data_IF_281233273744
#
_entry.id   IF_281233273744
#
_cell.length_a   1.000
_cell.length_b   1.000
_cell.length_c   1.000
_cell.angle_alpha   90.00
_cell.angle_beta   90.00
_cell.angle_gamma   90.00
#
_symmetry.space_group_name_H-M   'P 1'
#
loop_
_entity.id
_entity.type
_entity.pdbx_description
1 polymer ?
#
# COMPACT_ATOMS: atom_id res chain seq x y z
N UNK A 1 13.56 -6.57 -45.64
CA UNK A 1 13.08 -7.89 -44.79
C UNK A 1 12.75 -6.54 -43.94
N UNK A 2 13.45 -5.34 -43.30
CA UNK A 2 13.03 -5.06 -42.18
C UNK A 2 11.51 -4.13 -41.87
N UNK A 3 11.28 -3.49 -43.20
CA UNK A 3 9.92 -2.61 -43.24
C UNK A 3 8.49 -3.72 -42.42
N UNK A 4 8.79 -4.70 -43.02
CA UNK A 4 7.39 -5.63 -42.60
C UNK A 4 7.28 -5.96 -41.12
N UNK A 5 8.91 -5.94 -40.66
CA UNK A 5 8.98 -6.61 -39.20
C UNK A 5 8.66 -5.60 -38.07
N UNK A 6 8.54 -3.83 -38.80
CA UNK A 6 7.98 -3.10 -38.17
C UNK A 6 6.90 -2.16 -38.11
N UNK A 7 6.68 -3.33 -39.32
CA UNK A 7 5.03 -2.77 -39.69
C UNK A 7 3.69 -3.82 -38.96
N UNK A 8 4.67 -4.95 -38.72
CA UNK A 8 3.97 -6.28 -38.05
C UNK A 8 4.21 -6.13 -36.37
N UNK A 9 4.84 -4.84 -35.73
CA UNK A 9 5.36 -4.37 -33.94
C UNK A 9 4.19 -3.99 -34.12
N UNK A 10 4.55 -2.81 -35.11
CA UNK A 10 3.15 -1.40 -34.77
C UNK A 10 1.47 -2.35 -34.94
N UNK A 11 0.97 -3.17 -35.50
CA UNK A 11 0.01 -3.85 -35.83
C UNK A 11 0.14 -4.64 -34.60
N UNK A 12 1.16 -5.62 -34.14
CA UNK A 12 0.70 -6.27 -32.63
C UNK A 12 0.53 -5.15 -31.16
N UNK A 13 1.62 -4.04 -31.28
CA UNK A 13 1.41 -3.20 -29.89
C UNK A 13 -0.26 -2.51 -30.09
N UNK A 14 -0.97 -2.15 -31.29
CA UNK A 14 -2.33 -2.07 -31.35
C UNK A 14 -2.72 -3.03 -30.81
N UNK A 15 -2.83 -4.39 -31.63
CA UNK A 15 -3.63 -5.62 -30.97
C UNK A 15 -3.27 -5.45 -29.09
N UNK A 16 -2.54 -5.47 -28.49
CA UNK A 16 -2.01 -5.79 -27.03
C UNK A 16 -2.55 -4.53 -26.36
N UNK A 17 -2.39 -3.36 -26.79
CA UNK A 17 -3.15 -1.97 -26.13
C UNK A 17 -4.94 -2.65 -26.19
N UNK A 18 -5.37 -3.31 -27.00
CA UNK A 18 -7.07 -3.06 -26.81
C UNK A 18 -7.10 -4.49 -26.08
N UNK A 19 -6.42 -5.51 -26.06
CA UNK A 19 -6.68 -6.62 -25.56
C UNK A 19 -6.49 -6.02 -23.91
N UNK A 20 -5.34 -5.55 -23.77
CA UNK A 20 -5.32 -5.28 -22.24
C UNK A 20 -6.65 -4.20 -21.76
N UNK A 21 -6.67 -3.27 -22.54
CA UNK A 21 -7.41 -2.45 -21.97
C UNK A 21 -9.30 -2.67 -21.87
N UNK A 22 -9.92 -3.85 -22.95
CA UNK A 22 -11.05 -3.83 -22.98
C UNK A 22 -11.50 -5.23 -23.19
N UNK A 23 -10.67 -6.35 -23.47
CA UNK A 23 -11.12 -7.20 -24.34
C UNK A 23 -10.68 -8.69 -23.96
N UNK A 24 -11.24 -10.07 -23.98
CA UNK A 24 -10.62 -11.33 -24.03
C UNK A 24 -10.03 -11.92 -25.20
N UNK A 25 -8.92 -12.74 -25.06
CA UNK A 25 -7.81 -13.29 -26.29
C UNK A 25 -8.59 -13.51 -27.40
N UNK A 26 -9.85 -14.34 -27.28
CA UNK A 26 -10.95 -14.45 -28.33
C UNK A 26 -10.94 -13.65 -29.32
N UNK A 27 -11.08 -12.46 -28.68
CA UNK A 27 -11.74 -11.13 -29.91
C UNK A 27 -11.36 -11.20 -31.06
N UNK A 28 -9.88 -11.55 -31.29
CA UNK A 28 -9.08 -11.14 -32.51
C UNK A 28 -8.92 -11.93 -33.60
N UNK A 29 -9.98 -13.11 -33.46
CA UNK A 29 -10.27 -14.36 -33.85
C UNK A 29 -11.89 -14.26 -34.26
N UNK A 30 -12.58 -13.22 -33.87
CA UNK A 30 -13.97 -13.02 -34.02
C UNK A 30 -14.19 -12.79 -35.52
N UNK A 31 -14.90 -12.95 -35.97
CA UNK A 31 -15.67 -12.35 -37.85
C UNK A 31 -15.96 -11.60 -37.81
N UNK A 32 -16.86 -11.02 -36.78
CA UNK A 32 -16.87 -9.53 -36.76
C UNK A 32 -16.01 -8.66 -36.58
N UNK A 33 -15.31 -9.11 -35.69
CA UNK A 33 -14.02 -7.97 -35.50
C UNK A 33 -13.08 -7.83 -36.94
N UNK A 34 -12.63 -8.69 -37.00
CA UNK A 34 -11.90 -9.02 -38.57
C UNK A 34 -12.41 -8.03 -39.63
N UNK A 35 -13.46 -7.70 -39.73
CA UNK A 35 -14.15 -7.28 -40.76
C UNK A 35 -14.93 -5.69 -40.61
N UNK A 36 -14.75 -5.65 -39.36
CA UNK A 36 -14.31 -3.69 -38.93
C UNK A 36 -13.12 -2.83 -38.70
N UNK A 37 -12.32 -4.09 -38.30
CA UNK A 37 -10.93 -3.09 -38.12
C UNK A 37 -10.50 -3.30 -39.51
N UNK A 38 -8.86 -1.90 -39.13
CA UNK A 38 -8.11 -1.96 -40.30
C UNK A 38 -6.56 -2.34 -39.44
N UNK A 39 -6.69 -3.78 -38.81
CA UNK A 39 -5.27 -4.17 -38.56
C UNK A 39 -5.25 -5.25 -39.04
N UNK A 40 -4.01 -5.64 -39.30
CA UNK A 40 -3.79 -7.30 -39.87
C UNK A 40 -4.13 -8.54 -39.05
N UNK A 41 -4.96 -9.41 -39.63
CA UNK A 41 -5.15 -10.12 -39.27
C UNK A 41 -4.11 -11.30 -38.20
N UNK A 42 -4.51 -11.52 -36.90
CA UNK A 42 -3.52 -12.38 -35.84
C UNK A 42 -4.50 -13.61 -35.47
N UNK A 43 -3.99 -14.65 -34.88
CA UNK A 43 -4.47 -15.61 -34.00
C UNK A 43 -3.73 -15.59 -32.57
N UNK A 44 -4.55 -16.26 -31.55
CA UNK A 44 -5.08 -15.75 -29.99
C UNK A 44 -3.29 -16.51 -30.07
N UNK A 45 -2.92 -17.52 -30.28
CA UNK A 45 -1.79 -18.83 -30.29
C UNK A 45 -0.99 -17.28 -30.42
N UNK A 46 -0.37 -16.17 -31.26
CA UNK A 46 0.11 -15.78 -31.57
C UNK A 46 0.90 -14.52 -30.84
N UNK A 47 -0.51 -14.02 -30.23
CA UNK A 47 -0.55 -12.94 -29.36
C UNK A 47 -0.25 -13.17 -27.89
N UNK A 48 -0.83 -14.50 -27.31
CA UNK A 48 -0.37 -14.91 -26.35
C UNK A 48 1.25 -15.26 -26.32
N UNK A 49 1.78 -15.36 -27.09
CA UNK A 49 3.40 -16.07 -27.43
C UNK A 49 3.92 -14.44 -27.03
N UNK A 50 3.76 -13.94 -28.10
CA UNK A 50 4.13 -12.11 -27.93
C UNK A 50 3.92 -11.79 -26.30
N UNK A 51 2.38 -12.11 -26.19
CA UNK A 51 2.62 -11.42 -24.41
C UNK A 51 3.36 -12.22 -23.48
N UNK A 52 3.93 -13.28 -23.52
CA UNK A 52 4.76 -13.95 -22.77
C UNK A 52 6.30 -13.38 -22.93
N UNK A 53 6.36 -13.33 -24.31
CA UNK A 53 7.51 -12.50 -24.79
C UNK A 53 7.96 -11.08 -24.06
N UNK A 54 7.14 -10.10 -23.68
CA UNK A 54 6.83 -9.24 -23.41
C UNK A 54 7.12 -9.36 -21.95
N UNK A 55 6.34 -10.01 -21.21
CA UNK A 55 6.56 -10.43 -19.89
C UNK A 55 7.82 -10.77 -19.19
N UNK A 56 8.56 -12.26 -20.63
CA UNK A 56 9.39 -12.32 -20.42
C UNK A 56 10.89 -11.57 -20.34
N UNK A 57 10.89 -10.42 -20.90
CA UNK A 57 11.54 -9.14 -21.18
C UNK A 57 11.40 -7.79 -20.03
N UNK A 58 10.58 -7.76 -19.71
CA UNK A 58 10.11 -6.89 -18.51
C UNK A 58 10.50 -7.89 -17.03
N UNK A 59 10.45 -8.82 -16.62
CA UNK A 59 11.02 -9.83 -15.74
C UNK A 59 12.69 -9.58 -15.80
N UNK A 60 12.94 -9.35 -17.02
CA UNK A 60 14.47 -9.58 -16.71
C UNK A 60 15.54 -8.05 -16.42
N UNK A 61 14.41 -6.76 -17.28
CA UNK A 61 14.57 -5.99 -17.25
C UNK A 61 14.75 -5.39 -15.23
N UNK A 62 13.12 -6.35 -15.04
CA UNK A 62 13.39 -5.77 -13.66
C UNK A 62 14.18 -6.46 -12.40
N UNK A 63 14.70 -7.87 -13.27
CA UNK A 63 15.69 -8.88 -12.31
C UNK A 63 17.10 -7.89 -12.26
N UNK A 64 17.42 -7.19 -13.75
CA UNK A 64 18.76 -6.55 -13.50
C UNK A 64 18.69 -5.29 -12.59
N UNK A 65 17.33 -4.86 -12.23
CA UNK A 65 17.05 -3.46 -11.31
C UNK A 65 16.79 -3.60 -10.36
N UNK A 66 16.69 -5.33 -9.89
CA UNK A 66 16.45 -5.63 -7.87
C UNK A 66 17.41 -6.04 -7.39
N UNK A 67 17.93 -4.67 -6.42
CA UNK A 67 18.76 -5.38 -5.43
C UNK A 67 18.78 -6.94 -4.66
N UNK A 68 19.83 -7.38 -4.52
CA UNK A 68 20.11 -8.78 -4.26
C UNK A 68 19.56 -8.67 -2.73
N UNK A 69 18.98 -7.55 -1.71
CA UNK A 69 17.98 -7.63 -0.83
C UNK A 69 16.94 -6.56 -1.24
N UNK A 70 15.23 -6.74 -0.74
CA UNK A 70 14.54 -6.18 -1.24
C UNK A 70 13.04 -6.83 -0.36
N UNK A 71 11.96 -5.89 -0.20
CA UNK A 71 10.73 -6.53 0.22
C UNK A 71 9.87 -6.39 -0.99
N UNK A 72 9.13 -7.41 -0.40
CA UNK A 72 8.21 -8.12 -0.67
C UNK A 72 6.53 -7.53 -0.48
N UNK A 73 5.40 -6.66 -1.40
CA UNK A 73 4.42 -7.04 -0.91
C UNK A 73 3.70 -7.97 -1.67
N UNK A 74 2.61 -9.12 -0.93
CA UNK A 74 2.09 -10.01 -1.63
C UNK A 74 0.49 -9.52 -1.14
N UNK A 75 -0.27 -8.98 -2.35
CA UNK A 75 -1.14 -9.24 -2.02
C UNK A 75 -2.38 -10.11 -2.84
N UNK A 76 -3.25 -10.72 -2.49
CA UNK A 76 -4.36 -11.82 -2.35
C UNK A 76 -5.66 -11.24 -2.41
N UNK A 77 -6.50 -11.70 -3.92
CA UNK A 77 -7.34 -11.12 -4.07
C UNK A 77 -8.46 -12.51 -4.25
N UNK A 78 -9.50 -12.80 -3.68
CA UNK A 78 -10.28 -14.08 -3.76
C UNK A 78 -10.31 -14.34 -5.23
N UNK A 79 -10.09 -13.92 -6.20
CA UNK A 79 -9.76 -14.15 -7.45
C UNK A 79 -8.37 -13.47 -8.41
N UNK A 80 -7.15 -14.22 -8.15
CA UNK A 80 -5.71 -13.53 -8.57
C UNK A 80 -5.08 -13.21 -7.75
N UNK A 81 -3.64 -13.68 -7.48
CA UNK A 81 -2.59 -13.52 -7.03
C UNK A 81 -1.73 -11.90 -7.89
N UNK A 82 -1.39 -11.05 -6.98
CA UNK A 82 -0.56 -9.80 -7.25
C UNK A 82 0.39 -9.92 -6.35
N UNK A 83 1.65 -9.96 -6.76
CA UNK A 83 3.12 -9.74 -5.77
C UNK A 83 3.13 -8.46 -6.28
N UNK A 84 3.28 -7.48 -5.16
CA UNK A 84 3.98 -6.00 -5.34
C UNK A 84 5.41 -5.96 -4.77
N UNK A 85 6.22 -5.75 -5.72
CA UNK A 85 7.71 -5.59 -5.06
C UNK A 85 7.70 -4.33 -4.36
N UNK A 86 8.30 -4.24 -3.25
CA UNK A 86 8.48 -2.56 -3.04
C UNK A 86 10.09 -3.03 -1.97
N UNK A 87 10.84 -2.16 -2.52
CA UNK A 87 12.74 -2.10 -1.73
C UNK A 87 12.59 -1.54 -0.26
N UNK A 88 13.01 -2.36 0.70
CA UNK A 88 14.03 -1.50 2.04
C UNK A 88 14.57 -0.59 2.01
N UNK A 89 15.47 0.12 2.48
CA UNK A 89 16.83 0.25 2.10
C UNK A 89 16.94 0.86 3.50
N UNK A 90 17.83 -0.01 4.24
CA UNK A 90 18.88 0.92 5.57
C UNK A 90 20.41 0.74 5.27
N UNK A 91 20.47 2.49 5.16
CA UNK A 91 21.56 2.90 4.81
C UNK A 91 23.00 2.94 6.21
N UNK A 92 23.72 2.22 6.82
CA UNK A 92 24.94 2.46 7.64
C UNK A 92 25.97 3.62 7.58
N UNK A 93 25.37 4.39 8.09
CA UNK A 93 26.82 5.95 7.70
C UNK A 93 27.28 5.99 9.22
N UNK A 94 28.63 5.47 9.35
CA UNK A 94 29.79 5.62 10.21
C UNK A 94 30.65 6.50 9.80
N UNK A 95 30.30 7.79 9.90
CA UNK A 95 31.64 8.90 9.97
C UNK A 95 30.71 10.36 9.59
N UNK A 96 30.06 10.76 11.05
CA UNK A 96 29.48 11.97 10.54
C UNK A 96 27.95 11.85 9.97
N UNK A 97 26.86 11.90 11.07
CA UNK A 97 25.67 11.33 10.83
C UNK A 97 25.13 13.32 10.53
N UNK A 98 25.22 13.83 9.05
CA UNK A 98 24.55 14.67 8.96
C UNK A 98 23.63 14.45 8.15
N UNK A 99 22.05 14.69 8.52
CA UNK A 99 20.90 14.33 7.64
C UNK A 99 21.16 14.39 6.57
N UNK A 100 21.01 13.74 5.71
CA UNK A 100 20.28 13.69 4.40
C UNK A 100 19.32 12.44 4.17
N UNK A 101 17.84 12.79 4.53
CA UNK A 101 16.89 11.73 4.39
C UNK A 101 16.79 10.78 3.01
N UNK A 102 16.70 9.62 3.00
CA UNK A 102 16.04 9.04 1.70
C UNK A 102 14.42 8.84 1.51
N UNK A 103 14.51 9.89 0.96
CA UNK A 103 12.81 9.65 0.27
C UNK A 103 12.19 9.17 -0.48
N UNK A 104 12.23 7.95 -0.18
CA UNK A 104 10.83 7.15 -0.93
C UNK A 104 10.91 5.51 -0.10
N UNK A 105 10.00 5.41 0.34
CA UNK A 105 8.85 3.74 -0.02
C UNK A 105 9.46 2.74 0.74
N UNK A 106 9.17 2.96 2.14
CA UNK A 106 8.51 2.00 3.07
C UNK A 106 7.48 1.36 2.56
N UNK A 107 6.37 0.89 1.28
CA UNK A 107 5.01 0.87 0.89
C UNK A 107 4.41 -0.29 2.14
N UNK A 108 3.97 -0.09 2.84
CA UNK A 108 3.04 -0.82 3.94
C UNK A 108 1.82 -1.05 2.74
N UNK A 109 1.12 -1.70 2.79
CA UNK A 109 -0.32 -2.29 2.56
C UNK A 109 -0.72 -2.85 1.44
N UNK A 110 -1.13 -4.03 1.57
CA UNK A 110 -2.71 -4.00 1.37
C UNK A 110 -2.81 -6.24 1.51
N UNK A 111 -3.11 -6.96 2.51
CA UNK A 111 -3.72 -8.18 3.08
C UNK A 111 -2.96 -9.29 2.94
N UNK A 112 -2.42 -9.89 3.79
CA UNK A 112 -1.93 -11.24 4.37
C UNK A 112 -1.77 -12.04 3.74
N UNK A 113 -0.50 -13.20 4.33
CA UNK A 113 -0.10 -14.14 4.38
C UNK A 113 0.53 -15.18 3.42
N UNK A 114 1.82 -15.75 4.32
CA UNK A 114 2.45 -16.50 3.98
C UNK A 114 3.61 -17.15 2.90
N UNK A 115 4.91 -16.84 3.17
CA UNK A 115 5.58 -17.53 3.07
C UNK A 115 6.57 -18.06 4.08
N UNK A 116 6.72 -18.96 5.17
CA UNK A 116 8.02 -19.79 5.40
C UNK A 116 8.78 -19.78 4.39
N UNK A 117 9.72 -18.39 3.99
CA UNK A 117 11.05 -19.50 3.59
C UNK A 117 11.84 -19.11 4.99
N UNK A 118 12.38 -20.45 5.42
CA UNK A 118 12.88 -20.24 7.12
C UNK A 118 14.28 -19.37 7.07
N UNK A 119 13.44 -18.06 7.89
CA UNK A 119 14.57 -17.26 7.90
C UNK A 119 14.17 -15.24 8.07
N UNK A 120 13.00 -15.80 6.90
CA UNK A 120 13.02 -14.53 6.84
C UNK A 120 11.89 -13.44 7.72
N UNK A 121 12.09 -12.43 8.60
CA UNK A 121 11.15 -11.37 9.40
C UNK A 121 9.79 -10.93 8.51
N UNK A 122 8.60 -11.16 9.66
CA UNK A 122 7.49 -10.86 8.66
C UNK A 122 7.00 -9.82 9.54
N UNK A 123 6.55 -8.29 8.34
CA UNK A 123 5.80 -7.59 9.06
C UNK A 123 4.34 -7.38 9.27
N UNK A 124 3.86 -7.34 10.09
CA UNK A 124 2.07 -7.59 9.84
C UNK A 124 1.59 -6.78 9.45
N UNK A 125 0.23 -6.69 8.59
CA UNK A 125 -0.30 -5.65 7.83
C UNK A 125 -0.73 -4.98 8.68
N UNK A 126 -0.58 -3.86 9.40
CA UNK A 126 -1.18 -3.18 10.63
C UNK A 126 -2.96 -2.34 10.12
N UNK A 127 -3.33 -2.52 9.28
CA UNK A 127 -4.66 -2.55 8.43
C UNK A 127 -5.60 -3.37 8.41
N UNK A 128 -4.97 -4.50 8.75
CA UNK A 128 -5.63 -5.81 9.50
C UNK A 128 -5.35 -6.05 10.56
N UNK A 129 -4.38 -5.44 10.65
CA UNK A 129 -4.26 -5.26 12.45
C UNK A 129 -5.53 -4.52 12.87
N UNK A 130 -5.78 -3.57 12.37
CA UNK A 130 -6.88 -1.93 12.78
C UNK A 130 -8.17 -3.03 12.80
N UNK A 131 -8.10 -3.88 11.07
CA UNK A 131 -9.56 -4.71 11.00
C UNK A 131 -10.03 -5.75 11.66
N UNK A 132 -9.32 -5.99 12.32
CA UNK A 132 -9.30 -7.23 13.33
C UNK A 132 -9.57 -6.55 14.87
N UNK A 133 -9.54 -5.19 15.40
CA UNK A 133 -9.53 -4.65 16.39
C UNK A 133 -11.16 -4.22 16.32
N UNK A 134 -11.33 -3.52 14.82
CA UNK A 134 -12.34 -2.65 14.73
C UNK A 134 -13.53 -3.68 14.58
N UNK A 135 -13.25 -5.26 14.05
CA UNK A 135 -14.64 -6.15 14.23
C UNK A 135 -14.37 -6.39 15.74
N UNK A 136 -13.60 -6.70 16.47
CA UNK A 136 -13.67 -7.40 18.13
C UNK A 136 -14.91 -6.00 18.47
N UNK A 137 -14.21 -4.88 18.07
CA UNK A 137 -15.01 -3.64 18.87
C UNK A 137 -16.51 -3.29 18.48
N UNK A 138 -17.16 -3.98 17.50
CA UNK A 138 -18.73 -3.79 16.51
C UNK A 138 -19.32 -4.91 17.30
N UNK A 139 -18.36 -6.32 17.48
CA UNK A 139 -19.67 -7.53 18.26
C UNK A 139 -20.75 -6.96 18.78
N UNK A 140 -20.70 -6.27 19.73
CA UNK A 140 -21.97 -5.57 20.52
C UNK A 140 -23.39 -4.71 19.96
N UNK A 141 -22.75 -4.02 18.98
CA UNK A 141 -23.41 -3.38 17.97
C UNK A 141 -23.80 -4.13 16.41
N UNK A 142 -23.91 -4.95 16.41
CA UNK A 142 -24.17 -6.14 15.12
C UNK A 142 -25.54 -6.12 14.97
N UNK A 143 -26.29 -5.87 15.67
CA UNK A 143 -27.67 -5.98 15.93
C UNK A 143 -28.58 -4.69 15.36
N UNK A 144 -27.91 -3.20 15.99
CA UNK A 144 -28.49 -2.54 15.28
C UNK A 144 -27.57 -2.40 14.07
N UNK A 145 -26.59 -2.73 13.63
CA UNK A 145 -26.13 -2.20 12.54
C UNK A 145 -26.63 -3.18 11.14
N UNK A 146 -27.44 -4.59 11.30
CA UNK A 146 -28.01 -5.30 10.75
C UNK A 146 -29.42 -4.66 10.53
N UNK A 147 -30.00 -3.86 11.75
CA UNK A 147 -31.34 -3.36 11.20
C UNK A 147 -30.81 -2.09 10.59
N UNK A 148 -30.08 -1.21 10.28
CA UNK A 148 -29.34 -0.45 9.55
C UNK A 148 -29.42 -1.13 7.80
N UNK A 149 -28.34 -2.15 8.22
CA UNK A 149 -28.21 -2.62 6.80
C UNK A 149 -29.69 -3.60 6.30
N UNK A 150 -31.02 -3.40 7.13
CA UNK A 150 -32.00 -4.11 6.33
C UNK A 150 -32.64 -2.88 5.94
N UNK A 151 -33.06 -1.62 6.21
CA UNK A 151 -33.27 -0.57 5.89
C UNK A 151 -32.65 0.08 5.27
N UNK A 152 -31.95 -0.33 4.90
CA UNK A 152 -30.40 0.21 3.91
C UNK A 152 -30.76 -0.52 2.93
N UNK A 153 -31.02 -1.51 2.26
CA UNK A 153 -31.53 -2.34 1.36
C UNK A 153 -32.95 -1.95 0.87
N UNK A 154 -33.75 -1.74 1.91
CA UNK A 154 -35.28 -1.71 1.34
C UNK A 154 -35.26 -0.23 0.91
N UNK A 155 -34.62 0.58 1.31
CA UNK A 155 -34.39 2.17 0.27
C UNK A 155 -33.90 1.96 -0.72
N UNK A 156 -33.17 0.90 -1.12
CA UNK A 156 -32.73 0.58 -2.49
C UNK A 156 -33.58 -0.22 -3.23
N UNK A 157 -35.04 -0.60 -2.81
CA UNK A 157 -35.91 -1.67 -3.37
C UNK A 157 -36.27 -0.43 -4.49
N UNK A 158 -37.15 -0.26 -5.62
CA UNK A 158 -37.69 0.98 -6.80
C UNK A 158 -38.70 1.84 -6.40
N UNK A 159 -39.94 1.24 -5.51
CA UNK A 159 -40.52 2.09 -5.03
C UNK A 159 -39.85 3.44 -4.00
N UNK A 160 -39.44 3.10 -3.07
CA UNK A 160 -38.82 3.86 -1.99
C UNK A 160 -37.27 4.75 -2.57
N UNK A 161 -36.58 4.20 -3.61
CA UNK A 161 -35.56 4.35 -4.00
C UNK A 161 -36.38 5.50 -4.92
N UNK A 162 -37.14 5.93 -5.42
CA UNK A 162 -38.31 6.27 -6.68
C UNK A 162 -38.41 7.82 -5.52
N UNK A 163 -39.02 7.44 -4.39
CA UNK A 163 -38.99 7.94 -3.26
C UNK A 163 -38.26 9.08 -3.05
N UNK A 164 -37.11 8.41 -2.36
CA UNK A 164 -36.20 8.75 -1.91
C UNK A 164 -35.60 9.99 -2.85
N UNK A 165 -35.17 9.72 -3.99
CA UNK A 165 -34.27 10.51 -5.57
C UNK A 165 -35.18 12.21 -5.97
N UNK A 166 -37.00 11.69 -5.13
CA UNK A 166 -37.54 13.08 -5.38
C UNK A 166 -37.23 13.84 -3.87
N UNK A 167 -36.17 13.37 -3.24
CA UNK A 167 -35.86 14.48 -2.12
C UNK A 167 -34.20 14.83 -1.86
N UNK A 168 -33.65 13.88 -2.16
CA UNK A 168 -31.83 13.86 -2.25
C UNK A 168 -31.44 12.94 -3.68
N UNK A 169 -30.55 13.29 -3.74
CA UNK A 169 -29.70 12.89 -4.49
C UNK A 169 -28.89 11.46 -4.04
N UNK A 170 -28.67 11.12 -2.78
CA UNK A 170 -28.30 10.12 -2.43
C UNK A 170 -28.42 9.21 -2.19
N UNK A 171 -27.59 8.08 -2.60
CA UNK A 171 -27.79 6.60 -2.70
C UNK A 171 -27.43 5.97 -1.58
N UNK A 172 -28.50 5.16 -0.82
CA UNK A 172 -28.06 4.08 0.06
C UNK A 172 -26.84 3.45 -0.03
N UNK A 173 -25.80 3.07 0.53
CA UNK A 173 -24.90 1.94 0.72
C UNK A 173 -24.87 1.03 1.72
N UNK A 174 -24.84 -0.31 0.91
CA UNK A 174 -24.85 -1.38 2.18
C UNK A 174 -23.26 -1.85 2.31
N UNK A 175 -23.29 -1.93 3.37
CA UNK A 175 -21.93 -2.63 4.28
C UNK A 175 -21.29 -4.17 3.57
N UNK A 176 -20.23 -4.59 3.29
CA UNK A 176 -19.46 -5.66 3.06
C UNK A 176 -18.81 -5.96 4.79
N UNK A 177 -19.47 -7.65 5.17
CA UNK A 177 -19.01 -7.99 6.33
C UNK A 177 -17.33 -8.14 6.49
N UNK A 178 -16.77 -8.03 5.16
CA UNK A 178 -15.72 -8.74 5.43
C UNK A 178 -14.43 -7.20 5.21
N UNK A 179 -14.77 -6.12 5.93
CA UNK A 179 -14.45 -5.13 5.14
C UNK A 179 -15.29 -3.60 6.35
N UNK A 180 -14.67 -3.60 7.61
CA UNK A 180 -14.84 -2.59 8.16
C UNK A 180 -15.29 -1.43 7.88
N UNK A 181 -14.19 -0.59 6.54
CA UNK A 181 -14.67 0.57 6.44
C UNK A 181 -15.95 0.66 5.21
N UNK A 182 -16.16 -0.79 4.96
CA UNK A 182 -18.09 -0.23 4.37
C UNK A 182 -18.84 -0.30 5.22
N UNK A 183 -18.79 -0.42 6.53
CA UNK A 183 -19.72 -0.32 7.75
C UNK A 183 -19.76 0.96 8.15
N UNK A 184 -18.57 1.83 8.07
CA UNK A 184 -18.21 3.54 8.74
C UNK A 184 -19.14 3.81 7.30
N UNK A 185 -18.90 3.81 5.87
CA UNK A 185 -19.97 4.58 4.96
C UNK A 185 -21.11 4.34 5.00
N UNK A 186 -21.84 3.16 5.04
CA UNK A 186 -22.97 2.78 5.37
C UNK A 186 -23.21 3.67 6.48
N UNK A 187 -23.08 3.99 7.82
CA UNK A 187 -23.28 4.56 8.51
C UNK A 187 -23.18 6.17 8.43
N UNK A 188 -22.32 6.58 7.95
CA UNK A 188 -22.00 8.11 7.63
C UNK A 188 -23.02 8.36 6.26
N UNK A 189 -24.06 7.30 5.56
CA UNK A 189 -25.17 7.34 4.33
C UNK A 189 -26.13 7.85 5.14
N UNK A 190 -26.17 6.19 5.89
CA UNK A 190 -27.26 6.29 6.71
C UNK A 190 -27.50 7.64 7.47
N UNK A 191 -26.83 7.87 8.77
CA UNK A 191 -27.04 9.64 9.29
C UNK A 191 -27.58 10.29 8.18
N UNK A 192 -27.50 10.64 6.88
CA UNK A 192 -27.68 11.48 5.87
C UNK A 192 -28.97 11.65 5.47
N UNK A 193 -29.23 10.26 5.06
CA UNK A 193 -29.93 9.76 4.31
C UNK A 193 -31.58 9.59 5.24
N UNK A 194 -31.13 9.70 6.80
CA UNK A 194 -32.31 9.81 8.32
C UNK A 194 -33.22 11.10 8.16
N UNK A 195 -32.73 12.35 7.47
CA UNK A 195 -33.83 13.44 7.55
C UNK A 195 -34.59 13.46 6.31
N UNK A 196 -34.43 12.72 5.38
CA UNK A 196 -35.36 12.87 4.12
C UNK A 196 -36.45 11.64 4.23
N UNK A 197 -36.13 10.74 5.29
CA UNK A 197 -36.90 9.00 5.33
C UNK A 197 -38.11 9.84 5.88
N UNK A 198 -39.56 9.70 5.46
CA UNK A 198 -40.79 10.15 6.03
C UNK A 198 -41.20 9.37 7.12
N UNK A 199 -41.31 10.47 8.28
CA UNK A 199 -42.19 9.88 9.36
C UNK A 199 -43.32 9.18 9.11
N UNK A 200 -44.01 9.38 8.23
CA UNK A 200 -45.61 9.18 8.06
C UNK A 200 -45.48 7.74 6.77
N UNK A 201 -44.02 7.56 6.45
CA UNK A 201 -44.24 6.13 5.76
C UNK A 201 -44.09 4.85 6.59
N UNK A 202 -45.51 4.72 7.01
CA UNK A 202 -45.81 3.51 7.74
C UNK A 202 -44.78 1.79 7.24
N UNK A 203 -44.88 1.95 6.11
CA UNK A 203 -43.71 0.65 5.40
C UNK A 203 -42.15 0.76 6.18
N UNK A 204 -41.84 2.19 6.34
CA UNK A 204 -40.48 2.07 6.37
C UNK A 204 -40.36 2.26 7.91
N UNK A 205 -41.40 3.04 8.44
CA UNK A 205 -41.74 3.00 10.28
C UNK A 205 -41.18 1.78 10.98
N UNK A 206 -41.59 0.71 10.62
CA UNK A 206 -41.20 -0.56 11.14
C UNK A 206 -39.55 -0.91 11.04
N UNK A 207 -38.90 -0.81 10.01
CA UNK A 207 -37.63 -1.08 9.59
C UNK A 207 -36.69 0.30 10.57
N UNK A 208 -37.06 0.73 10.69
CA UNK A 208 -36.69 2.33 11.25
C UNK A 208 -35.89 1.65 12.66
N UNK A 209 -34.46 2.51 12.87
CA UNK A 209 -33.60 2.21 14.15
C UNK A 209 -34.47 2.89 15.55
N UNK A 210 -34.52 2.20 16.56
CA UNK A 210 -35.09 2.77 17.57
C UNK A 210 -34.38 4.28 17.76
N UNK A 211 -34.72 5.42 18.81
CA UNK A 211 -34.16 6.30 19.04
C UNK A 211 -32.85 6.04 20.12
N UNK A 212 -32.81 5.12 21.03
CA UNK A 212 -31.75 4.42 21.78
C UNK A 212 -30.58 3.44 20.88
N UNK A 213 -31.55 2.97 19.66
CA UNK A 213 -30.35 2.08 18.76
C UNK A 213 -29.63 3.68 17.93
N UNK A 214 -30.17 4.17 17.45
CA UNK A 214 -29.60 5.64 16.79
C UNK A 214 -28.53 6.22 18.14
N UNK A 215 -28.88 6.53 19.15
CA UNK A 215 -28.02 7.26 19.69
C UNK A 215 -26.62 5.86 20.03
N UNK A 216 -26.75 4.47 20.20
CA UNK A 216 -25.61 3.87 20.19
C UNK A 216 -24.90 3.77 19.21
N UNK A 217 -25.82 3.56 17.73
CA UNK A 217 -25.19 3.85 16.81
C UNK A 217 -24.55 5.05 16.47
N UNK A 218 -24.81 6.21 16.71
CA UNK A 218 -23.86 7.87 16.42
C UNK A 218 -22.56 7.87 17.43
N UNK A 219 -22.73 7.22 18.51
CA UNK A 219 -21.45 6.70 19.39
C UNK A 219 -20.43 5.68 19.14
N UNK A 220 -21.34 4.60 18.25
CA UNK A 220 -20.10 3.66 17.41
C UNK A 220 -19.47 4.92 16.11
N UNK A 221 -20.38 5.47 15.27
CA UNK A 221 -19.84 6.19 14.23
C UNK A 221 -18.80 7.28 14.86
N UNK A 222 -19.13 7.97 15.83
CA UNK A 222 -18.27 8.92 16.10
C UNK A 222 -16.41 8.31 16.79
N UNK A 223 -16.47 7.23 17.39
CA UNK A 223 -15.69 6.59 18.25
C UNK A 223 -14.72 5.84 16.90
N UNK A 224 -15.41 5.30 15.73
CA UNK A 224 -14.66 5.13 14.81
C UNK A 224 -14.10 5.81 13.91
N UNK A 225 -14.20 7.20 13.52
CA UNK A 225 -14.49 8.03 12.96
C UNK A 225 -12.19 8.36 12.88
N UNK A 226 -11.72 8.19 14.08
CA UNK A 226 -10.30 8.48 13.87
C UNK A 226 -9.33 7.11 13.79
N UNK A 227 -10.40 5.92 13.88
CA UNK A 227 -9.77 4.46 13.41
C UNK A 227 -9.44 4.52 11.96
N UNK A 228 -11.26 5.18 11.53
CA UNK A 228 -11.18 5.28 9.49
C UNK A 228 -10.36 5.97 9.01
N UNK A 229 -10.18 7.36 9.80
CA UNK A 229 -9.12 8.45 9.93
C UNK A 229 -7.85 7.57 9.57
N UNK A 230 -7.08 7.01 10.51
CA UNK A 230 -5.68 6.04 10.44
C UNK A 230 -5.69 5.16 9.29
N UNK A 231 -7.10 4.59 9.08
CA UNK A 231 -7.25 3.21 8.16
C UNK A 231 -7.10 3.86 6.66
N UNK A 232 -7.57 4.86 6.21
CA UNK A 232 -7.32 6.30 4.77
C UNK A 232 -5.44 6.16 5.23
N UNK A 233 -5.48 7.27 6.06
CA UNK A 233 -3.49 7.27 6.14
C UNK A 233 -2.88 6.81 5.45
N UNK A 234 -3.28 5.01 6.45
CA UNK A 234 -2.30 3.81 5.87
C UNK A 234 -2.58 3.58 4.48
N UNK A 235 -3.31 3.53 4.21
CA UNK A 235 -3.33 3.50 2.51
C UNK A 235 -3.02 4.19 1.78
N UNK A 236 -2.28 5.22 2.19
CA UNK A 236 -1.16 6.29 1.59
C UNK A 236 0.36 5.80 0.74
N UNK A 237 0.60 5.77 -0.48
CA UNK A 237 1.93 5.56 -0.63
C UNK A 237 3.22 6.27 -0.30
N UNK A 238 2.96 7.40 0.31
CA UNK A 238 4.60 7.59 0.59
C UNK A 238 4.42 7.51 2.24
N UNK A 239 3.85 6.66 2.92
CA UNK A 239 3.71 6.55 4.10
C UNK A 239 4.75 5.13 4.56
N UNK A 240 6.02 5.56 5.57
CA UNK A 240 6.67 4.69 5.74
C UNK A 240 6.34 3.58 7.40
N UNK A 241 6.92 2.71 7.70
CA UNK A 241 6.89 2.15 8.86
C UNK A 241 6.96 2.90 10.17
N UNK A 242 7.76 3.81 10.38
CA UNK A 242 7.49 4.31 11.32
C UNK A 242 6.42 5.20 11.71
N UNK A 243 5.96 5.87 10.68
CA UNK A 243 5.02 6.82 10.66
C UNK A 243 3.71 6.35 10.40
N UNK A 244 3.68 4.67 9.97
CA UNK A 244 2.22 3.28 10.84
C UNK A 244 2.59 3.27 11.95
N UNK A 245 3.36 3.34 12.46
CA UNK A 245 3.88 2.83 14.18
C UNK A 245 3.16 4.08 14.96
N UNK A 246 3.56 5.49 14.37
CA UNK A 246 3.03 6.29 15.33
C UNK A 246 1.81 6.63 15.23
N UNK A 247 1.16 6.24 13.81
CA UNK A 247 0.05 6.66 13.75
C UNK A 247 -0.94 5.69 14.45
N UNK A 248 -0.95 4.35 14.39
CA UNK A 248 -1.24 3.02 15.52
C UNK A 248 -1.21 3.45 16.94
N UNK A 249 -0.04 4.02 17.39
CA UNK A 249 0.30 4.36 18.70
C UNK A 249 -0.78 5.92 19.02
N UNK A 250 -0.84 6.48 18.59
CA UNK A 250 -1.50 7.72 18.70
C UNK A 250 -3.29 7.18 18.62
N UNK A 251 -3.33 6.63 18.11
CA UNK A 251 -4.69 5.73 17.95
C UNK A 251 -5.01 4.99 19.23
N UNK A 252 -4.20 4.61 19.78
CA UNK A 252 -4.10 3.55 20.76
C UNK A 252 -4.39 4.43 22.20
N UNK A 253 -3.72 5.89 21.93
CA UNK A 253 -4.27 6.68 22.99
C UNK A 253 -5.36 6.78 23.20
N UNK A 254 -6.29 7.32 22.05
CA UNK A 254 -7.64 7.40 22.13
C UNK A 254 -8.40 6.18 22.43
N UNK A 255 -8.14 5.17 21.92
CA UNK A 255 -8.73 3.75 21.58
C UNK A 255 -8.08 2.58 22.23
N UNK A 256 -7.74 2.49 23.69
CA UNK A 256 -6.54 1.45 24.78
C UNK A 256 -7.48 0.03 24.02
N UNK A 257 -8.58 0.12 24.09
CA UNK A 257 -9.27 -1.40 23.60
C UNK A 257 -8.82 -2.39 22.31
N UNK A 258 -7.85 -1.29 21.60
CA UNK A 258 -7.05 -1.36 20.59
C UNK A 258 -5.88 -2.26 20.53
N UNK A 259 -5.66 -2.70 22.05
CA UNK A 259 -4.02 -3.17 22.50
C UNK A 259 -3.69 -4.67 21.97
N UNK A 260 -4.87 -5.77 22.20
CA UNK A 260 -4.86 -6.75 21.84
C UNK A 260 -4.44 -6.72 20.49
N UNK A 261 -4.42 -5.94 19.40
CA UNK A 261 -4.52 -6.06 18.34
C UNK A 261 -3.02 -5.12 17.46
N UNK A 262 -3.10 -3.92 18.58
CA UNK A 262 -2.49 -2.73 17.82
C UNK A 262 -0.87 -2.70 17.87
N UNK A 263 -1.01 -3.09 19.92
CA UNK A 263 0.15 -3.15 20.54
C UNK A 263 1.68 -3.67 19.52
N UNK A 264 2.82 -3.09 19.75
CA UNK A 264 4.19 -3.19 19.42
C UNK A 264 4.48 -4.71 19.88
N UNK A 265 3.69 -5.34 20.92
CA UNK A 265 4.00 -6.90 21.42
C UNK A 265 2.54 -7.51 21.53
N UNK A 266 2.10 -6.92 20.84
CA UNK A 266 0.39 -7.75 20.72
C UNK A 266 1.38 -9.42 19.95
N UNK A 267 0.15 -10.07 20.45
CA UNK A 267 0.73 -11.71 19.95
C UNK A 267 0.27 -12.34 18.58
N UNK A 268 -0.32 -11.23 17.90
CA UNK A 268 -0.78 -11.42 15.72
C UNK A 268 0.66 -10.68 15.74
N UNK A 269 1.87 -10.27 16.10
CA UNK A 269 2.79 -10.03 15.90
C UNK A 269 4.24 -10.49 15.65
N UNK A 270 4.47 -11.05 14.27
CA UNK A 270 5.30 -12.03 13.85
C UNK A 270 6.92 -11.95 14.45
N UNK A 271 7.30 -10.50 13.97
CA UNK A 271 8.83 -10.58 14.16
C UNK A 271 8.69 -8.97 14.78
N UNK A 272 8.40 -8.77 16.27
CA UNK A 272 8.44 -7.89 17.34
C UNK A 272 9.47 -6.79 17.10
N UNK A 273 10.86 -7.74 17.46
CA UNK A 273 12.21 -7.24 17.62
C UNK A 273 12.51 -6.30 16.26
N UNK A 274 12.26 -7.24 14.90
CA UNK A 274 12.85 -6.85 13.57
C UNK A 274 12.06 -5.61 13.67
N UNK A 275 10.25 -5.30 13.50
CA UNK A 275 9.58 -4.19 13.58
C UNK A 275 10.05 -2.98 13.94
N UNK A 276 10.17 -3.32 15.22
CA UNK A 276 10.96 -2.66 16.85
C UNK A 276 11.89 -1.56 16.44
N UNK A 277 12.80 -2.76 15.66
CA UNK A 277 14.64 -2.27 15.23
C UNK A 277 14.46 -1.19 14.07
N UNK A 278 13.20 -1.90 13.01
CA UNK A 278 13.27 -0.95 11.59
C UNK A 278 12.67 0.23 12.21
N UNK A 279 11.81 0.39 13.08
CA UNK A 279 11.08 1.91 13.56
C UNK A 279 12.29 2.71 14.25
N UNK A 280 12.94 1.77 14.98
CA UNK A 280 13.89 3.01 15.50
C UNK A 280 15.21 3.80 14.76
N UNK A 281 15.26 2.59 13.56
CA UNK A 281 16.09 2.92 12.76
C UNK A 281 15.93 4.26 12.01
N UNK A 282 14.52 3.96 11.13
CA UNK A 282 13.83 4.89 10.82
C UNK A 282 13.71 6.48 11.39
N UNK A 283 13.74 6.13 12.88
CA UNK A 283 13.64 7.56 13.77
C UNK A 283 14.84 7.98 14.43
N UNK A 284 15.81 7.35 13.99
CA UNK A 284 17.53 7.78 14.28
C UNK A 284 17.74 7.51 15.32
N UNK A 285 17.21 6.56 15.93
CA UNK A 285 17.11 6.17 17.37
C UNK A 285 18.41 4.60 17.74
N UNK A 286 19.31 4.42 16.32
CA UNK A 286 20.21 3.48 16.36
C UNK A 286 20.66 3.18 17.72
N UNK A 287 21.48 4.28 18.49
CA UNK A 287 21.74 4.16 19.91
C UNK A 287 20.79 3.24 20.84
N UNK A 288 19.86 3.46 20.98
CA UNK A 288 18.63 2.57 21.99
C UNK A 288 18.37 1.06 21.25
N UNK A 289 18.52 0.57 20.14
CA UNK A 289 18.92 -0.77 19.95
C UNK A 289 18.70 -1.65 20.41
N UNK A 290 17.93 -2.91 21.17
CA UNK A 290 18.70 -3.55 22.01
C UNK A 290 19.57 -4.96 21.14
N UNK A 291 20.03 -5.91 21.72
CA UNK A 291 20.67 -7.11 21.25
C UNK A 291 19.68 -7.71 20.14
N UNK A 292 18.57 -8.29 20.69
CA UNK A 292 17.53 -8.89 19.72
C UNK A 292 17.07 -7.89 18.36
N UNK A 293 16.98 -6.43 18.80
CA UNK A 293 17.03 -5.92 17.42
C UNK A 293 18.05 -5.85 16.55
N UNK A 294 19.26 -6.04 17.31
CA UNK A 294 20.69 -5.72 16.57
C UNK A 294 20.60 -7.34 15.79
N UNK A 295 20.62 -7.72 16.40
CA UNK A 295 20.47 -9.46 15.89
C UNK A 295 19.51 -9.82 14.45
N UNK A 296 18.20 -9.43 15.06
CA UNK A 296 17.05 -9.29 13.79
C UNK A 296 17.59 -8.12 12.16
N UNK A 297 17.79 -7.35 12.23
CA UNK A 297 18.45 -6.42 11.73
C UNK A 297 19.83 -6.82 10.64
N UNK A 298 20.67 -7.56 11.29
CA UNK A 298 21.97 -7.81 10.87
C UNK A 298 22.09 -8.55 9.65
N UNK A 299 20.62 -9.11 8.86
CA UNK A 299 21.00 -9.74 7.57
C UNK A 299 20.59 -8.83 6.21
N UNK A 300 20.03 -7.35 7.19
CA UNK A 300 19.95 -6.34 6.47
C UNK A 300 20.85 -4.97 6.14
N UNK A 301 21.97 -5.28 7.04
CA UNK A 301 22.86 -4.20 6.94
C UNK A 301 24.01 -4.69 5.57
N UNK A 302 23.64 -3.48 4.43
CA UNK A 302 24.36 -3.59 3.84
C UNK A 302 25.97 -3.17 4.55
N UNK A 303 27.06 -4.14 4.12
CA UNK A 303 28.41 -3.61 3.90
C UNK A 303 28.55 -2.31 2.74
N UNK A 304 29.07 -1.40 3.49
CA UNK A 304 29.54 -0.06 2.75
C UNK A 304 30.42 -0.96 2.22
N UNK A 305 30.52 -0.59 0.62
CA UNK A 305 31.40 -0.70 -0.47
C UNK A 305 32.84 -0.61 0.54
N UNK A 306 34.03 -1.11 0.50
CA UNK A 306 35.20 -0.77 0.64
C UNK A 306 35.39 0.61 0.01
N UNK A 307 35.75 1.47 0.58
CA UNK A 307 36.61 2.60 -0.01
C UNK A 307 37.35 2.16 -1.30
N UNK A 308 36.88 2.07 -2.46
CA UNK A 308 38.02 2.14 -3.38
C UNK A 308 38.97 2.55 -2.87
N UNK A 309 40.07 2.00 -3.04
CA UNK A 309 41.27 2.49 -2.13
C UNK A 309 41.41 3.97 -3.14
N UNK A 310 41.13 4.91 -2.45
CA UNK A 310 42.52 5.84 -2.72
C UNK A 310 43.64 5.65 -3.03
N UNK A 311 44.44 5.96 -4.24
CA UNK A 311 45.82 5.65 -3.97
C UNK A 311 46.05 6.39 -3.17
N UNK A 312 47.02 5.75 -2.18
CA UNK A 312 47.99 6.27 -1.34
C UNK A 312 48.03 7.78 -1.75
N UNK A 313 47.99 8.74 -0.73
CA UNK A 313 49.01 10.40 -1.19
C UNK A 313 49.94 10.10 -1.91
N UNK A 314 50.28 9.86 -3.19
CA UNK A 314 51.27 9.51 -3.84
C UNK A 314 52.61 10.75 -3.28
N UNK A 315 53.39 9.99 -2.81
CA UNK A 315 54.65 10.84 -1.87
C UNK A 315 54.98 11.68 -3.25
N UNK A 316 55.09 13.10 -2.33
CA UNK A 316 55.02 14.10 -3.54
C UNK A 316 56.63 13.86 -4.05
N UNK A 317 56.40 14.01 -5.27
CA UNK A 317 57.72 13.31 -6.05
C UNK A 317 58.55 14.92 -5.84
N UNK A 318 59.99 14.45 -5.75
CA UNK A 318 61.16 15.62 -5.41
C UNK A 318 61.11 16.58 -6.49
N UNK A 319 60.17 16.63 -7.72
CA UNK A 319 59.94 17.53 -8.71
C UNK A 319 59.19 18.40 -8.05
N UNK A 320 58.15 18.47 -7.30
CA UNK A 320 57.41 19.20 -6.87
C UNK A 320 57.70 19.89 -5.62
N UNK A 321 58.34 19.39 -5.04
CA UNK A 321 59.30 20.35 -3.93
C UNK A 321 60.39 21.35 -4.66
N UNK A 322 61.31 20.65 -5.83
CA UNK A 322 61.88 21.48 -6.66
C UNK A 322 60.85 23.01 -7.12
N UNK A 323 59.84 22.57 -7.93
CA UNK A 323 59.14 23.99 -7.72
C UNK A 323 58.42 24.69 -7.27
N UNK A 324 58.55 24.29 -6.25
CA UNK A 324 57.74 24.76 -4.74
C UNK A 324 58.94 26.13 -4.06
N UNK A 325 59.97 25.96 -4.00
CA UNK A 325 61.35 26.51 -4.10
C UNK A 325 61.48 27.87 -5.01
N UNK A 326 61.23 27.81 -6.17
CA UNK A 326 61.16 28.85 -7.51
C UNK A 326 59.59 30.16 -6.86
N UNK A 327 58.62 29.39 -6.45
CA UNK A 327 57.85 30.90 -5.78
C UNK A 327 57.64 31.45 -4.34
N UNK A 328 59.18 31.25 -3.94
CA UNK A 328 59.48 31.98 -2.46
C UNK A 328 60.66 32.99 -2.68
N UNK A 329 61.32 33.30 -4.41
CA UNK A 329 62.12 33.91 -4.15
C UNK A 329 61.81 35.27 -4.87
N UNK A 330 60.16 35.08 -5.30
CA UNK A 330 59.49 36.19 -6.11
C UNK A 330 58.63 37.62 -6.10
N UNK A 331 58.80 37.37 -3.97
CA UNK A 331 57.85 38.36 -3.58
C UNK A 331 58.87 39.70 -2.98
N UNK A 332 58.84 40.84 -3.79
CA UNK A 332 59.26 42.14 -3.23
C UNK A 332 59.04 41.99 -1.76
N UNK A 333 59.87 42.86 -1.05
CA UNK A 333 59.09 43.58 0.71
C UNK A 333 59.03 44.71 0.22
N UNK A 334 58.41 45.25 0.44
CA UNK A 334 57.39 46.68 0.70
C UNK A 334 56.17 46.79 1.60
#
# INVERSE_FOLDING_TARGET
MEAASTAATGTLLSWLEWIVKETSLSFVEMKSTRRTINLATVCEETITRDMESVIKAVERSIGDELPERFGCTRATRRTGFATVLCSLWLQSSTGRMTGSTPKRTCLLWRHFYRFSADGVPLVGCATHCLNLAVRRFREPYEKELEQVQSLMKRLRTITPAAKLRLKTPLRPNLRQDTRWGSTYTMLARYFELREYISADDEELAEEMASPAANRKLKTLFVQLADAQSVAMKLQCKDLNLLDARDLLNGLLEVMPTFGDYLAPNAEIMHSPDFESGVVKVLGSQVKKLTRAERSSLQPFLRRAPLPVHQEEPTKVGFTDQILKRRKVDDAPSA
#
